data_IF_215617346468
#
_entry.id   IF_215617346468
#
_cell.length_a   1.000
_cell.length_b   1.000
_cell.length_c   1.000
_cell.angle_alpha   90.00
_cell.angle_beta   90.00
_cell.angle_gamma   90.00
#
_symmetry.space_group_name_H-M   'P 1'
#
loop_
_entity.id
_entity.type
_entity.pdbx_description
1 polymer ?
#
# COMPACT_ATOMS: atom_id res chain seq x y z
N UNK A 1 39.28 28.29 1.64
CA UNK A 1 39.80 28.04 0.11
C UNK A 1 40.21 26.76 -0.03
N UNK A 2 40.61 25.99 -1.43
CA UNK A 2 41.45 24.79 -1.62
C UNK A 2 42.36 25.60 -1.96
N UNK A 3 43.34 25.09 -1.52
CA UNK A 3 44.61 25.40 -2.45
C UNK A 3 44.70 25.07 -3.69
N UNK A 4 45.09 25.93 -4.46
CA UNK A 4 45.44 26.23 -5.80
C UNK A 4 46.61 25.52 -6.52
N UNK A 5 46.96 24.12 -6.63
CA UNK A 5 48.53 23.55 -7.43
C UNK A 5 48.69 24.17 -8.53
N UNK A 6 50.29 25.05 -8.89
CA UNK A 6 50.26 25.22 -10.09
C UNK A 6 51.74 25.13 -9.99
N UNK A 7 51.74 24.49 -11.82
CA UNK A 7 53.12 24.31 -11.95
C UNK A 7 54.03 24.91 -12.96
N UNK A 8 55.41 25.62 -13.19
CA UNK A 8 55.96 25.23 -14.11
C UNK A 8 56.48 25.19 -15.57
N UNK A 9 55.78 25.95 -16.43
CA UNK A 9 56.08 25.26 -17.79
C UNK A 9 56.68 25.88 -18.49
N UNK A 10 57.63 25.42 -20.06
CA UNK A 10 58.93 26.06 -20.71
C UNK A 10 57.50 26.74 -21.45
N UNK A 11 57.87 28.10 -21.80
CA UNK A 11 57.34 29.05 -22.51
C UNK A 11 58.51 29.78 -23.72
N UNK A 12 58.73 29.36 -25.15
CA UNK A 12 59.97 29.58 -25.83
C UNK A 12 60.96 30.05 -24.34
N UNK A 13 61.72 30.55 -24.67
CA UNK A 13 63.25 31.29 -23.49
C UNK A 13 62.75 31.48 -22.25
N UNK A 14 61.43 31.42 -21.70
CA UNK A 14 61.52 31.87 -20.42
C UNK A 14 60.09 30.33 -19.73
N UNK A 15 59.48 30.97 -18.77
CA UNK A 15 58.54 29.99 -17.90
C UNK A 15 56.73 31.05 -18.20
N UNK A 16 55.98 29.85 -17.51
CA UNK A 16 55.03 30.77 -17.28
C UNK A 16 54.13 29.52 -16.38
N UNK A 17 53.70 30.04 -15.33
CA UNK A 17 52.79 29.08 -14.37
C UNK A 17 51.29 29.05 -14.65
N UNK A 18 50.71 27.99 -14.38
CA UNK A 18 49.59 27.73 -14.88
C UNK A 18 49.40 26.57 -13.61
N UNK A 19 47.64 26.24 -13.83
CA UNK A 19 47.28 25.33 -12.41
C UNK A 19 47.79 24.26 -13.44
N UNK A 20 47.71 23.12 -12.05
CA UNK A 20 48.30 21.59 -12.22
C UNK A 20 46.95 21.07 -12.93
N UNK A 21 45.81 21.52 -12.77
CA UNK A 21 44.37 20.92 -13.64
C UNK A 21 44.26 21.53 -15.28
N UNK A 22 44.95 22.22 -15.67
CA UNK A 22 45.42 22.92 -16.80
C UNK A 22 46.41 22.65 -17.43
N UNK A 23 47.08 21.85 -17.02
CA UNK A 23 48.45 20.96 -17.76
C UNK A 23 48.10 19.84 -18.75
N UNK A 24 48.55 20.13 -19.95
CA UNK A 24 48.00 18.82 -20.67
C UNK A 24 49.75 18.32 -21.39
N UNK A 25 49.93 17.18 -21.32
CA UNK A 25 50.83 16.04 -21.60
C UNK A 25 50.73 16.25 -22.85
N UNK A 26 52.71 16.20 -23.60
CA UNK A 26 52.11 16.92 -25.27
C UNK A 26 52.00 18.21 -25.70
N UNK A 27 51.32 19.50 -24.88
CA UNK A 27 51.05 20.65 -25.13
C UNK A 27 52.25 21.11 -24.16
N UNK A 28 52.08 20.47 -23.21
CA UNK A 28 53.46 21.54 -22.32
C UNK A 28 54.75 20.67 -21.72
N UNK A 29 55.49 21.25 -21.44
CA UNK A 29 56.68 21.08 -21.59
C UNK A 29 57.07 21.38 -19.86
N UNK A 30 57.26 20.57 -18.82
CA UNK A 30 57.84 21.16 -17.48
C UNK A 30 58.78 21.62 -17.04
N UNK A 31 59.43 22.81 -16.57
CA UNK A 31 60.64 23.17 -16.10
C UNK A 31 61.54 22.53 -15.78
N UNK A 32 62.81 22.09 -15.44
CA UNK A 32 63.97 21.64 -14.94
C UNK A 32 63.43 21.13 -13.44
N UNK A 33 63.90 20.04 -12.77
CA UNK A 33 63.43 19.98 -11.45
C UNK A 33 61.95 20.37 -10.71
N UNK A 34 61.18 20.49 -11.92
CA UNK A 34 59.62 20.90 -11.29
C UNK A 34 58.68 19.19 -11.91
N UNK A 35 58.10 19.08 -11.06
CA UNK A 35 56.94 17.94 -11.01
C UNK A 35 55.57 17.98 -10.68
N UNK A 36 54.69 17.65 -11.63
CA UNK A 36 53.74 16.98 -10.94
C UNK A 36 53.25 16.31 -9.87
N UNK A 37 52.09 17.37 -8.44
CA UNK A 37 52.42 16.28 -7.57
C UNK A 37 50.93 15.55 -7.73
N UNK A 38 50.57 14.99 -8.64
CA UNK A 38 49.80 13.91 -9.48
C UNK A 38 50.27 13.30 -10.43
N UNK A 39 51.58 12.43 -10.44
CA UNK A 39 51.95 11.59 -11.33
C UNK A 39 50.87 11.24 -12.10
N UNK A 40 51.12 11.36 -13.15
CA UNK A 40 49.45 10.30 -13.95
C UNK A 40 50.13 8.78 -13.59
N UNK A 41 49.77 7.76 -12.45
CA UNK A 41 49.38 6.70 -12.42
C UNK A 41 49.12 6.33 -13.87
N UNK A 42 50.58 5.75 -14.49
CA UNK A 42 50.18 4.55 -15.59
C UNK A 42 48.93 3.37 -14.71
N UNK A 43 47.80 3.64 -15.58
CA UNK A 43 46.99 2.93 -15.10
C UNK A 43 47.28 1.58 -15.56
N UNK A 44 48.25 0.99 -14.99
CA UNK A 44 48.43 -0.87 -14.83
C UNK A 44 46.90 -1.03 -14.91
N UNK A 45 46.45 -1.41 -16.41
CA UNK A 45 44.55 -1.26 -16.43
C UNK A 45 44.25 -1.83 -15.26
N UNK A 46 43.58 -0.88 -14.61
CA UNK A 46 42.12 -1.08 -14.06
C UNK A 46 41.09 -0.88 -14.72
N UNK A 47 40.91 -2.49 -15.39
CA UNK A 47 39.62 -2.71 -16.36
C UNK A 47 38.68 -1.59 -15.63
N UNK A 48 38.51 -0.48 -15.42
CA UNK A 48 36.96 0.33 -15.51
C UNK A 48 36.12 -0.20 -16.76
N UNK A 49 36.74 -1.07 -17.95
CA UNK A 49 35.70 -1.51 -18.53
C UNK A 49 34.66 -2.72 -17.77
N UNK A 50 33.62 -2.59 -17.08
CA UNK A 50 32.42 -2.99 -16.78
C UNK A 50 32.59 -3.96 -18.27
N UNK A 51 32.90 -5.31 -17.92
CA UNK A 51 32.64 -5.97 -19.32
C UNK A 51 31.45 -6.38 -20.08
N UNK A 52 31.64 -6.78 -21.22
CA UNK A 52 30.26 -6.61 -22.48
C UNK A 52 29.24 -7.84 -21.76
N UNK A 53 29.15 -8.12 -20.83
CA UNK A 53 28.46 -8.85 -19.65
C UNK A 53 27.92 -8.10 -18.46
N UNK A 54 28.23 -7.48 -18.28
CA UNK A 54 27.81 -6.64 -17.23
C UNK A 54 26.86 -5.32 -17.81
N UNK A 55 27.99 -4.80 -18.70
CA UNK A 55 26.29 -4.56 -19.99
C UNK A 55 25.10 -4.66 -20.39
N UNK A 56 25.76 -5.96 -20.83
CA UNK A 56 24.30 -6.61 -20.66
C UNK A 56 23.24 -7.05 -19.70
N UNK A 57 23.71 -7.29 -18.54
CA UNK A 57 22.99 -7.71 -16.97
C UNK A 57 22.53 -6.12 -16.70
N UNK A 58 23.26 -4.98 -16.96
CA UNK A 58 22.43 -3.85 -16.75
C UNK A 58 21.44 -3.43 -17.29
N UNK A 59 21.66 -4.24 -18.58
CA UNK A 59 20.94 -3.51 -19.79
C UNK A 59 18.79 -4.54 -19.12
N UNK A 60 19.48 -5.74 -18.89
CA UNK A 60 18.13 -6.96 -18.28
C UNK A 60 17.71 -6.41 -17.31
N UNK A 61 18.49 -5.95 -15.86
CA UNK A 61 18.17 -5.59 -15.15
C UNK A 61 17.32 -3.98 -15.22
N UNK A 62 17.62 -3.11 -15.99
CA UNK A 62 17.12 -1.76 -16.38
C UNK A 62 15.69 -2.23 -17.04
N UNK A 63 15.45 -2.96 -18.16
CA UNK A 63 14.48 -3.35 -18.45
C UNK A 63 13.06 -3.82 -17.45
N UNK A 64 13.74 -4.61 -16.68
CA UNK A 64 13.02 -5.30 -15.98
C UNK A 64 12.10 -4.18 -14.78
N UNK A 65 13.31 -3.17 -14.35
CA UNK A 65 12.91 -2.26 -13.25
C UNK A 65 11.58 -0.95 -14.23
N UNK A 66 11.80 -1.37 -15.50
CA UNK A 66 11.21 -0.16 -16.55
C UNK A 66 9.55 -0.83 -16.08
N UNK A 67 9.60 -2.50 -16.36
CA UNK A 67 8.26 -2.95 -16.28
C UNK A 67 7.73 -3.20 -15.08
N UNK A 68 8.70 -3.50 -13.80
CA UNK A 68 7.87 -3.47 -12.92
C UNK A 68 7.08 -1.76 -12.61
N UNK A 69 8.30 -1.17 -12.79
CA UNK A 69 7.76 0.70 -12.59
C UNK A 69 5.95 1.18 -13.38
N UNK A 70 5.90 0.53 -14.78
CA UNK A 70 4.68 0.51 -15.47
C UNK A 70 3.89 -0.08 -14.84
N UNK A 71 3.83 -1.35 -14.09
CA UNK A 71 2.90 -2.03 -13.33
C UNK A 71 2.82 -1.82 -12.11
N UNK A 72 3.42 -1.11 -10.80
CA UNK A 72 3.12 -0.36 -10.24
C UNK A 72 2.52 1.10 -10.72
N UNK A 73 2.63 1.85 -11.11
CA UNK A 73 1.91 3.21 -11.78
C UNK A 73 0.41 2.10 -12.56
N UNK A 74 0.38 1.36 -13.06
CA UNK A 74 -1.17 0.75 -13.43
C UNK A 74 -1.85 0.53 -12.38
N UNK A 75 -1.13 -0.03 -11.27
CA UNK A 75 -2.02 -0.24 -9.89
C UNK A 75 -2.15 0.99 -9.18
N UNK A 76 -1.44 1.95 -9.02
CA UNK A 76 -1.83 3.18 -8.60
C UNK A 76 -2.83 3.56 -9.36
N UNK A 77 -2.48 3.31 -10.52
CA UNK A 77 -4.07 4.16 -11.22
C UNK A 77 -5.26 3.40 -11.17
N UNK A 78 -4.97 2.50 -10.97
CA UNK A 78 -6.52 1.55 -10.47
C UNK A 78 -6.41 1.90 -8.95
N UNK A 79 -5.91 1.71 -8.41
CA UNK A 79 -5.70 1.90 -6.53
C UNK A 79 -6.71 3.43 -6.00
N UNK A 80 -6.22 4.22 -7.40
CA UNK A 80 -6.81 5.90 -7.63
C UNK A 80 -8.46 5.82 -7.95
N UNK A 81 -8.68 5.21 -8.91
CA UNK A 81 -9.94 5.05 -9.01
C UNK A 81 -10.84 4.17 -8.43
N UNK A 82 -10.37 3.21 -7.72
CA UNK A 82 -11.52 2.21 -6.87
C UNK A 82 -11.68 3.39 -5.35
N UNK A 83 -10.65 4.41 -4.89
CA UNK A 83 -10.71 4.92 -3.93
C UNK A 83 -11.54 5.99 -4.23
N UNK A 84 -11.91 7.16 -5.25
CA UNK A 84 -12.39 7.72 -5.89
C UNK A 84 -13.99 6.92 -5.64
N UNK A 85 -14.31 6.28 -6.21
CA UNK A 85 -15.65 5.35 -6.43
C UNK A 85 -16.38 5.31 -5.15
N UNK A 86 -15.21 4.80 -3.96
CA UNK A 86 -15.56 4.20 -2.87
C UNK A 86 -16.11 6.00 -1.71
N UNK A 87 -15.04 6.68 -2.21
CA UNK A 87 -15.79 8.13 -1.85
C UNK A 87 -16.88 8.76 -2.51
N UNK A 88 -17.21 8.62 -3.66
CA UNK A 88 -18.43 8.79 -4.20
C UNK A 88 -19.63 7.92 -3.80
N UNK A 89 -19.53 6.34 -3.58
CA UNK A 89 -20.64 5.93 -3.20
C UNK A 89 -20.76 6.09 -1.47
N UNK A 90 -19.98 6.37 -0.65
CA UNK A 90 -20.00 6.76 0.55
C UNK A 90 -20.73 8.15 0.86
N UNK A 91 -20.54 9.41 -0.05
CA UNK A 91 -21.12 10.94 0.07
C UNK A 91 -22.57 10.44 -0.09
N UNK A 92 -22.92 9.28 -1.26
CA UNK A 92 -24.14 8.98 -1.98
C UNK A 92 -24.97 8.13 -0.67
N UNK A 93 -24.21 7.47 0.06
CA UNK A 93 -25.25 6.29 1.16
C UNK A 93 -25.70 7.63 2.58
N UNK A 94 -24.33 8.54 2.95
CA UNK A 94 -24.50 9.39 3.49
C UNK A 94 -25.13 10.56 3.17
N UNK A 95 -25.63 10.71 2.14
CA UNK A 95 -26.94 11.88 1.69
C UNK A 95 -28.14 11.29 1.86
N UNK A 96 -28.30 9.84 1.53
CA UNK A 96 -29.52 8.84 2.01
C UNK A 96 -29.98 8.56 3.07
N UNK A 97 -28.64 8.11 4.27
CA UNK A 97 -28.73 8.14 5.52
C UNK A 97 -29.25 9.18 6.19
N UNK A 98 -28.89 10.44 5.74
CA UNK A 98 -29.08 12.04 6.61
C UNK A 98 -30.59 12.25 5.96
N UNK A 99 -31.22 11.55 4.84
CA UNK A 99 -32.44 12.28 4.60
C UNK A 99 -33.63 11.45 5.02
N UNK A 100 -32.92 10.14 5.32
CA UNK A 100 -33.96 9.26 5.74
C UNK A 100 -34.02 9.84 7.14
N UNK A 101 -33.20 10.43 7.94
CA UNK A 101 -33.16 10.61 9.23
C UNK A 101 -33.77 11.79 10.11
N UNK A 102 -33.74 12.28 8.55
CA UNK A 102 -34.86 13.96 8.75
C UNK A 102 -36.38 13.44 8.29
N UNK A 103 -36.62 12.32 7.89
CA UNK A 103 -37.95 11.94 7.44
C UNK A 103 -38.64 11.37 8.45
N UNK A 104 -39.01 11.81 9.78
CA UNK A 104 -39.81 11.26 11.11
C UNK A 104 -41.13 10.51 10.10
N UNK A 105 -41.52 10.57 9.28
CA UNK A 105 -42.55 9.64 8.64
C UNK A 105 -42.11 8.63 7.93
N UNK A 106 -40.99 8.57 7.01
CA UNK A 106 -40.18 7.41 6.57
C UNK A 106 -39.51 6.57 7.42
N UNK A 107 -39.14 7.06 8.30
CA UNK A 107 -38.84 6.06 9.77
C UNK A 107 -39.85 5.50 10.32
N UNK A 108 -40.95 5.98 10.83
CA UNK A 108 -42.19 5.75 10.85
C UNK A 108 -42.96 4.67 10.59
N UNK A 109 -43.05 4.75 9.17
CA UNK A 109 -43.57 3.77 8.27
C UNK A 109 -42.58 2.66 8.18
N UNK A 110 -41.38 2.63 8.37
CA UNK A 110 -40.58 1.16 8.04
C UNK A 110 -40.54 0.80 9.42
N UNK A 111 -40.83 1.44 10.62
CA UNK A 111 -40.80 0.94 11.99
C UNK A 111 -42.32 0.00 12.16
N UNK A 112 -43.50 0.71 11.45
CA UNK A 112 -44.70 -0.13 11.08
C UNK A 112 -44.65 -1.06 9.98
N UNK A 113 -43.96 -1.09 9.15
CA UNK A 113 -43.52 -1.86 8.23
C UNK A 113 -43.05 -3.22 9.37
N UNK A 114 -41.83 -3.00 10.18
CA UNK A 114 -41.14 -4.16 10.75
C UNK A 114 -42.05 -4.73 12.11
N UNK A 115 -43.14 -3.30 12.52
CA UNK A 115 -43.15 -4.13 13.85
C UNK A 115 -44.64 -4.52 14.02
N UNK A 116 -45.39 -4.63 12.29
CA UNK A 116 -46.62 -5.97 12.12
C UNK A 116 -45.70 -7.16 12.42
N UNK A 117 -47.09 -7.44 13.21
CA UNK A 117 -47.01 -9.27 13.89
C UNK A 117 -46.84 -9.73 12.69
N UNK A 118 -46.22 -10.75 12.14
CA UNK A 118 -46.06 -11.53 10.96
C UNK A 118 -47.46 -12.22 11.30
N UNK A 119 -48.50 -12.68 11.06
CA UNK A 119 -49.77 -13.46 10.79
C UNK A 119 -50.83 -12.50 10.15
N UNK A 120 -51.25 -12.42 9.14
CA UNK A 120 -52.46 -12.40 8.40
C UNK A 120 -52.89 -12.17 7.34
N UNK A 121 -52.24 -12.77 6.18
CA UNK A 121 -52.33 -12.46 5.05
C UNK A 121 -51.21 -13.95 4.08
N UNK A 122 -52.69 -14.78 3.28
CA UNK A 122 -52.11 -15.49 2.40
C UNK A 122 -51.59 -14.95 1.64
N UNK A 123 -50.44 -15.36 1.21
CA UNK A 123 -49.55 -14.52 -0.24
C UNK A 123 -48.27 -14.91 0.01
N UNK A 124 -47.60 -15.30 -1.60
CA UNK A 124 -46.55 -15.58 -1.99
C UNK A 124 -45.27 -14.44 -2.08
N UNK A 125 -44.42 -14.42 -1.38
CA UNK A 125 -43.27 -13.64 -1.84
C UNK A 125 -41.83 -14.46 -1.37
N UNK A 126 -41.10 -15.04 -1.76
CA UNK A 126 -39.68 -15.40 -1.74
C UNK A 126 -38.80 -14.33 -2.00
N UNK A 127 -38.68 -13.81 -1.14
CA UNK A 127 -37.14 -13.18 -1.61
C UNK A 127 -36.15 -13.58 -0.30
N UNK A 128 -35.08 -13.96 -0.49
CA UNK A 128 -33.93 -14.29 0.27
C UNK A 128 -33.02 -12.60 0.34
N UNK A 129 -32.88 -12.48 1.18
CA UNK A 129 -32.02 -10.81 1.56
C UNK A 129 -31.48 -11.17 2.59
N UNK A 130 -30.44 -12.25 2.57
CA UNK A 130 -29.25 -12.39 4.02
C UNK A 130 -29.21 -11.32 4.72
N UNK A 131 -29.17 -10.69 5.83
CA UNK A 131 -29.02 -9.72 6.93
C UNK A 131 -28.47 -10.50 7.79
N UNK A 132 -26.93 -10.09 7.40
CA UNK A 132 -25.83 -10.22 8.53
C UNK A 132 -25.90 -8.38 9.48
N UNK A 133 -25.41 -8.70 10.52
CA UNK A 133 -25.73 -7.44 11.30
C UNK A 133 -26.48 -6.73 11.57
N UNK A 134 -26.93 -7.18 12.78
CA UNK A 134 -27.91 -6.16 13.80
C UNK A 134 -27.12 -7.00 15.16
N UNK A 135 -26.45 -5.22 15.03
CA UNK A 135 -25.83 -4.98 16.51
C UNK A 135 -26.63 -4.63 17.63
N UNK A 136 -27.93 -5.31 17.97
CA UNK A 136 -28.41 -4.84 19.11
C UNK A 136 -27.92 -6.15 20.26
N UNK A 137 -28.16 -4.83 21.51
CA UNK A 137 -28.32 -5.74 22.61
C UNK A 137 -29.19 -5.42 23.75
N UNK A 138 -29.92 -5.54 24.74
CA UNK A 138 -30.54 -6.86 25.15
C UNK A 138 -31.86 -6.76 25.01
N UNK A 139 -32.71 -7.09 23.95
CA UNK A 139 -34.13 -7.88 24.55
C UNK A 139 -33.49 -9.22 24.98
N UNK A 140 -34.26 -9.47 25.91
CA UNK A 140 -34.39 -11.23 26.61
C UNK A 140 -33.76 -11.96 25.33
N UNK A 141 -32.62 -12.45 25.02
CA UNK A 141 -32.33 -13.46 23.99
C UNK A 141 -32.91 -14.78 23.76
N UNK A 142 -33.98 -15.09 23.24
CA UNK A 142 -34.22 -16.11 23.43
C UNK A 142 -33.26 -16.86 22.06
N UNK A 143 -32.22 -17.28 22.70
CA UNK A 143 -31.36 -18.36 22.42
C UNK A 143 -31.59 -19.57 21.70
N UNK A 144 -32.77 -20.09 22.33
CA UNK A 144 -33.50 -21.13 22.10
C UNK A 144 -34.12 -21.39 20.28
N UNK A 145 -34.53 -20.14 19.69
CA UNK A 145 -35.28 -19.86 18.73
C UNK A 145 -33.71 -20.15 17.55
N UNK A 146 -32.43 -19.98 17.99
CA UNK A 146 -31.33 -19.86 17.37
C UNK A 146 -30.80 -21.16 16.57
N UNK A 147 -29.88 -21.32 15.38
CA UNK A 147 -29.72 -22.35 14.72
C UNK A 147 -28.56 -22.51 15.46
N UNK A 148 -27.93 -23.64 14.74
CA UNK A 148 -26.37 -24.08 16.07
C UNK A 148 -25.51 -23.19 15.05
N UNK A 149 -25.37 -22.65 13.94
CA UNK A 149 -24.19 -21.63 13.54
C UNK A 149 -24.20 -20.61 14.39
N UNK A 150 -25.27 -19.96 14.59
CA UNK A 150 -25.68 -18.67 14.88
C UNK A 150 -25.10 -18.80 16.66
N UNK A 151 -25.49 -19.89 17.34
CA UNK A 151 -25.52 -20.14 18.46
C UNK A 151 -23.30 -20.15 18.64
N UNK A 152 -22.39 -21.31 17.84
CA UNK A 152 -21.21 -21.40 17.73
C UNK A 152 -20.74 -19.93 17.30
N UNK A 153 -21.08 -19.51 16.38
CA UNK A 153 -20.53 -17.79 15.83
C UNK A 153 -20.42 -17.03 17.39
N UNK A 154 -21.73 -16.67 18.07
CA UNK A 154 -22.05 -16.29 19.31
C UNK A 154 -20.81 -16.62 20.49
N UNK A 155 -20.98 -17.97 20.54
CA UNK A 155 -19.62 -18.57 21.38
C UNK A 155 -18.20 -17.87 21.29
N UNK A 156 -18.18 -18.00 19.80
CA UNK A 156 -16.76 -17.69 19.44
C UNK A 156 -16.40 -16.22 19.96
N UNK A 157 -17.69 -15.27 19.45
CA UNK A 157 -17.26 -13.72 19.74
C UNK A 157 -17.39 -13.38 21.28
N UNK A 158 -18.07 -14.23 22.02
CA UNK A 158 -17.53 -14.33 23.42
C UNK A 158 -16.71 -14.77 24.16
N UNK A 159 -15.63 -15.80 22.95
CA UNK A 159 -14.20 -16.50 23.60
C UNK A 159 -14.65 -17.48 24.27
N UNK A 160 -15.41 -18.27 24.47
CA UNK A 160 -16.29 -19.25 25.11
C UNK A 160 -16.44 -21.04 23.76
N UNK A 161 -15.14 -21.51 24.52
CA UNK A 161 -14.71 -22.96 23.81
C UNK A 161 -15.77 -23.69 24.25
N UNK A 162 -16.29 -24.63 22.88
CA UNK A 162 -17.09 -25.42 23.21
C UNK A 162 -16.61 -26.82 21.86
N UNK A 163 -16.97 -27.93 22.18
CA UNK A 163 -16.68 -28.71 21.47
C UNK A 163 -17.60 -28.91 19.78
N UNK A 164 -16.83 -29.40 19.01
CA UNK A 164 -17.52 -28.78 17.32
C UNK A 164 -18.29 -29.88 17.49
N UNK A 165 -18.32 -30.94 17.80
CA UNK A 165 -19.45 -32.30 18.00
C UNK A 165 -20.48 -31.78 19.05
N UNK A 166 -20.67 -30.61 19.50
CA UNK A 166 -21.36 -30.71 20.86
C UNK A 166 -22.98 -30.42 19.83
N UNK A 167 -23.93 -30.54 20.96
CA UNK A 167 -25.40 -30.45 20.46
C UNK A 167 -26.27 -28.74 20.79
N UNK A 168 -26.88 -29.28 19.93
CA UNK A 168 -27.55 -27.52 20.21
C UNK A 168 -27.86 -27.48 21.61
N UNK A 169 -28.72 -28.00 22.24
CA UNK A 169 -28.94 -27.76 23.93
C UNK A 169 -27.39 -27.46 24.71
N UNK A 170 -25.93 -28.42 24.19
CA UNK A 170 -25.38 -28.02 24.70
C UNK A 170 -24.50 -27.06 24.66
N UNK A 171 -24.69 -25.99 23.36
CA UNK A 171 -24.32 -25.25 23.08
C UNK A 171 -24.95 -24.12 23.80
N UNK A 172 -26.24 -24.02 24.06
CA UNK A 172 -27.03 -22.68 24.79
C UNK A 172 -26.65 -23.13 26.11
N UNK A 173 -26.48 -24.19 26.45
CA UNK A 173 -26.15 -23.64 28.16
C UNK A 173 -24.70 -23.17 28.83
N UNK A 174 -23.70 -23.10 27.39
CA UNK A 174 -22.79 -22.12 27.55
C UNK A 174 -22.97 -20.53 27.28
N UNK A 175 -24.09 -20.03 27.07
CA UNK A 175 -24.81 -19.16 26.83
C UNK A 175 -24.82 -18.54 28.43
N UNK A 176 -23.30 -17.57 28.55
CA UNK A 176 -23.69 -16.73 30.11
C UNK A 176 -25.19 -16.30 30.58
N UNK A 177 -25.69 -16.02 31.39
CA UNK A 177 -27.12 -16.31 31.87
C UNK A 177 -26.91 -15.16 32.38
N UNK A 178 -27.21 -13.83 32.02
CA UNK A 178 -27.34 -12.47 32.99
C UNK A 178 -28.02 -12.97 34.09
#
# INVERSE_FOLDING_TARGET
MNPLNTVKIKDGESYRIINESDFKHGLHELCEGEKLSAQPSVVSGSSTGSTKADLEKLQIENTDLIADLKTALDEKDFLKNQLAKAIEDLESERAIHTAFMNDVNAMQSRIDELTQPIGSGDEVVEQVVNQSEAVAKPAENDYASWTVPQIKEFLASKEIGFKSSASKDELLALIPKE
#
